data_IF_546111222683
#
_entry.id   IF_546111222683
#
_cell.length_a   1.000
_cell.length_b   1.000
_cell.length_c   1.000
_cell.angle_alpha   90.00
_cell.angle_beta   90.00
_cell.angle_gamma   90.00
#
_symmetry.space_group_name_H-M   'P 1'
#
loop_
_entity.id
_entity.type
_entity.pdbx_description
1 polymer ?
#
# COMPACT_ATOMS: atom_id res chain seq x y z
N UNK A 1 24.68 -0.35 19.42
CA UNK A 1 23.42 0.12 19.98
C UNK A 1 22.53 1.24 19.01
N UNK A 2 22.67 2.05 19.25
CA UNK A 2 21.82 3.27 18.31
C UNK A 2 22.42 2.68 16.87
N UNK A 3 23.57 2.06 16.69
CA UNK A 3 23.94 1.47 14.94
C UNK A 3 22.78 0.67 14.82
N UNK A 4 22.43 0.13 15.25
CA UNK A 4 20.96 -0.69 14.86
C UNK A 4 20.06 -0.72 14.67
N UNK A 5 19.53 0.56 15.03
CA UNK A 5 18.34 1.67 14.79
C UNK A 5 18.85 2.33 13.88
N UNK A 6 19.77 2.70 13.67
CA UNK A 6 19.91 3.59 12.28
C UNK A 6 20.03 2.79 10.91
N UNK A 7 20.53 1.53 11.22
CA UNK A 7 20.99 0.81 9.99
C UNK A 7 19.31 -0.04 9.89
N UNK A 8 18.52 -0.07 10.85
CA UNK A 8 16.96 -0.44 10.45
C UNK A 8 16.43 0.50 9.51
N UNK A 9 16.32 1.75 10.07
CA UNK A 9 16.02 2.64 8.85
C UNK A 9 16.56 3.13 7.65
N UNK A 10 17.87 2.54 7.21
CA UNK A 10 18.63 2.40 5.85
C UNK A 10 17.87 1.55 5.16
N UNK A 11 17.10 0.22 5.44
CA UNK A 11 16.84 -1.11 4.44
C UNK A 11 15.34 -0.76 4.94
N UNK A 12 14.88 -0.11 5.85
CA UNK A 12 13.32 0.18 5.72
C UNK A 12 12.48 1.30 5.91
N UNK A 13 11.15 1.76 5.44
CA UNK A 13 10.87 2.77 5.59
C UNK A 13 9.57 2.71 5.60
N UNK A 14 8.77 4.10 5.90
CA UNK A 14 7.16 4.21 5.83
C UNK A 14 6.81 5.67 4.68
N UNK A 15 6.07 5.15 4.15
CA UNK A 15 5.52 5.62 3.18
C UNK A 15 3.97 6.50 3.30
N UNK A 16 3.31 7.76 3.34
CA UNK A 16 2.00 7.31 3.13
C UNK A 16 1.15 6.54 2.16
N UNK A 17 0.02 6.30 2.15
CA UNK A 17 -1.13 5.75 0.99
C UNK A 17 -2.37 6.46 1.22
N UNK A 18 -3.16 7.17 0.36
CA UNK A 18 -4.07 7.11 0.17
C UNK A 18 -4.75 6.42 -1.25
N UNK A 19 -5.88 5.70 -0.52
CA UNK A 19 -6.79 5.03 -1.07
C UNK A 19 -8.05 5.62 -1.20
N UNK A 20 -8.81 5.16 -2.83
CA UNK A 20 -10.10 5.19 -2.76
C UNK A 20 -10.66 3.64 -3.09
N UNK A 21 -11.78 3.40 -2.14
CA UNK A 21 -12.43 2.10 -2.56
C UNK A 21 -14.10 2.45 -2.82
N UNK A 22 -14.29 1.96 -4.07
CA UNK A 22 -15.42 1.99 -4.30
C UNK A 22 -16.52 1.42 -3.55
N UNK A 23 -18.09 2.20 -2.68
CA UNK A 23 -18.45 2.32 -1.65
C UNK A 23 -18.14 2.84 -0.68
N UNK A 24 -17.07 3.11 -0.29
CA UNK A 24 -16.57 4.36 0.88
C UNK A 24 -16.48 5.87 0.01
N UNK A 25 -16.79 6.26 0.81
CA UNK A 25 -16.75 7.91 0.15
C UNK A 25 -15.67 9.27 0.52
N UNK A 26 -15.19 8.50 1.91
CA UNK A 26 -13.99 9.37 2.33
C UNK A 26 -13.08 8.23 1.41
N UNK A 27 -11.67 9.33 1.49
CA UNK A 27 -10.48 8.47 1.37
C UNK A 27 -10.05 7.54 2.40
N UNK A 28 -9.49 6.51 2.20
CA UNK A 28 -8.27 6.11 3.07
C UNK A 28 -7.42 6.53 3.17
N UNK A 29 -6.72 6.58 4.49
CA UNK A 29 -5.88 6.91 4.73
C UNK A 29 -4.68 5.61 5.66
N UNK A 30 -3.25 5.73 5.14
CA UNK A 30 -2.65 4.53 5.98
C UNK A 30 -1.27 4.63 5.50
N UNK A 31 -0.53 3.31 6.07
CA UNK A 31 0.94 3.51 5.68
C UNK A 31 1.78 2.13 5.26
N UNK A 32 2.92 2.35 4.15
CA UNK A 32 3.18 1.20 3.81
C UNK A 32 4.26 1.40 4.26
N UNK A 33 5.01 0.05 4.68
CA UNK A 33 6.54 0.06 5.01
C UNK A 33 7.19 -1.17 4.21
N UNK A 34 8.01 -0.35 3.38
CA UNK A 34 8.98 -0.81 2.47
C UNK A 34 10.05 -1.21 3.03
N UNK A 35 10.47 -2.58 2.25
CA UNK A 35 11.94 -2.72 2.27
C UNK A 35 13.07 -3.30 0.89
N UNK A 36 14.50 -3.04 1.65
CA UNK A 36 15.32 -3.68 0.37
C UNK A 36 14.94 -2.62 -0.90
N UNK A 37 15.13 -1.17 -0.76
CA UNK A 37 14.70 -0.76 -1.72
C UNK A 37 13.62 -0.08 -2.61
N UNK A 38 12.52 -0.66 -1.61
CA UNK A 38 11.65 -0.21 -1.50
C UNK A 38 11.07 -1.54 -2.91
N UNK A 39 11.72 -2.29 -3.53
CA UNK A 39 11.06 -3.34 -4.06
C UNK A 39 9.85 -4.09 -3.80
N UNK A 40 9.66 -4.65 -2.38
CA UNK A 40 8.89 -5.19 -1.67
C UNK A 40 8.08 -4.42 -0.36
N UNK A 41 6.90 -4.19 0.00
CA UNK A 41 6.63 -4.01 1.32
C UNK A 41 4.97 -4.24 1.51
N UNK A 42 4.93 -3.87 2.96
CA UNK A 42 3.43 -4.18 3.39
C UNK A 42 2.42 -3.05 3.51
N UNK A 43 1.31 -3.33 3.53
CA UNK A 43 0.30 -2.38 3.55
C UNK A 43 -0.39 -2.48 4.69
N UNK A 44 -0.64 -1.40 5.26
CA UNK A 44 -1.67 -1.24 6.64
C UNK A 44 -2.64 -0.14 6.19
N UNK A 45 -3.97 -0.81 6.67
CA UNK A 45 -5.23 0.77 6.61
C UNK A 45 -5.95 -0.06 7.06
N UNK A 46 -6.55 0.93 8.10
CA UNK A 46 -8.02 0.58 8.54
C UNK A 46 -9.18 1.37 7.56
N UNK A 47 -10.66 0.07 7.63
CA UNK A 47 -11.40 0.54 6.56
C UNK A 47 -12.28 1.69 7.40
N UNK A 48 -12.86 2.28 6.89
CA UNK A 48 -13.94 3.41 7.39
C UNK A 48 -14.71 2.78 8.29
N UNK A 49 -15.94 3.35 9.18
CA UNK A 49 -17.16 3.16 9.61
C UNK A 49 -16.79 1.71 10.61
N UNK A 50 -15.68 1.69 11.09
CA UNK A 50 -15.16 0.36 12.23
C UNK A 50 -15.31 -0.88 11.05
N UNK A 51 -15.00 -0.76 9.95
CA UNK A 51 -15.04 -2.11 9.11
C UNK A 51 -13.90 -3.48 9.03
N UNK A 52 -13.02 -2.30 9.82
CA UNK A 52 -11.45 -3.15 10.42
C UNK A 52 -10.15 -3.19 9.87
N UNK A 53 -9.39 -3.58 9.80
CA UNK A 53 -7.88 -3.48 9.79
C UNK A 53 -8.01 -4.41 8.21
N UNK A 54 -6.95 -3.55 7.67
CA UNK A 54 -6.73 -4.39 5.90
C UNK A 54 -4.96 -4.46 5.91
N UNK A 55 -4.89 -5.50 6.07
CA UNK A 55 -3.57 -6.39 5.82
C UNK A 55 -2.98 -6.41 3.72
N UNK A 56 -1.84 -5.86 3.76
CA UNK A 56 -1.33 -6.53 2.16
C UNK A 56 -0.14 -6.28 2.12
N UNK A 57 0.28 -7.02 1.20
CA UNK A 57 1.83 -6.68 0.21
C UNK A 57 2.01 -5.77 -1.24
N UNK A 58 3.16 -5.62 -1.19
CA UNK A 58 2.93 -5.15 -2.32
C UNK A 58 4.83 -5.52 -3.53
N UNK A 59 4.81 -6.22 -4.29
CA UNK A 59 5.95 -6.29 -5.10
C UNK A 59 6.26 -5.32 -6.13
N UNK A 60 7.14 -4.87 -6.57
CA UNK A 60 7.68 -3.64 -7.51
C UNK A 60 9.01 -4.30 -8.11
N UNK A 61 8.47 -4.52 -9.80
CA UNK A 61 9.48 -5.00 -10.20
C UNK A 61 10.06 -3.31 -11.05
N UNK A 62 11.22 -2.90 -11.50
CA UNK A 62 11.49 -2.23 -12.16
C UNK A 62 10.25 -0.92 -12.00
N UNK A 63 9.57 -0.76 -12.74
CA UNK A 63 8.65 0.40 -12.75
C UNK A 63 7.17 0.07 -12.93
N UNK A 64 6.76 -1.45 -12.71
CA UNK A 64 5.70 -2.23 -12.57
C UNK A 64 5.47 -3.14 -11.53
N UNK A 65 4.58 -3.51 -10.61
CA UNK A 65 4.29 -4.65 -10.06
C UNK A 65 2.81 -5.29 -9.64
N UNK A 66 2.72 -5.82 -8.70
CA UNK A 66 1.46 -5.77 -8.26
C UNK A 66 1.24 -6.18 -6.84
N UNK A 67 0.03 -6.01 -6.08
CA UNK A 67 -0.43 -5.85 -5.01
C UNK A 67 -1.61 -6.85 -4.74
N UNK A 68 -1.76 -7.01 -3.32
CA UNK A 68 -3.14 -7.55 -3.12
C UNK A 68 -3.28 -7.12 -1.41
N UNK A 69 -4.57 -7.12 -0.90
CA UNK A 69 -5.10 -6.82 -0.08
C UNK A 69 -5.69 -7.88 0.55
N UNK A 70 -5.97 -8.10 2.21
CA UNK A 70 -7.09 -8.48 2.92
C UNK A 70 -7.27 -7.56 4.18
N UNK A 71 -8.75 -8.06 3.99
CA UNK A 71 -9.43 -7.18 5.23
C UNK A 71 -10.41 -8.14 5.82
N UNK A 72 -9.88 -8.41 7.04
CA UNK A 72 -10.65 -9.79 7.35
C UNK A 72 -11.69 -9.72 8.13
N UNK A 73 -12.29 -8.29 8.89
CA UNK A 73 -13.09 -8.54 9.39
C UNK A 73 -14.92 -8.24 8.35
N UNK A 74 -13.87 -7.64 6.62
CA UNK A 74 -15.14 -7.92 5.85
C UNK A 74 -14.77 -9.06 4.74
N UNK A 75 -14.54 -9.78 5.15
CA UNK A 75 -13.71 -11.02 4.27
C UNK A 75 -13.52 -10.38 2.86
N UNK A 76 -12.77 -8.96 2.79
CA UNK A 76 -12.57 -8.70 1.40
C UNK A 76 -10.86 -9.10 1.05
N UNK A 77 -11.28 -9.54 -0.35
CA UNK A 77 -9.83 -9.89 -0.49
C UNK A 77 -9.51 -8.76 -2.06
N UNK A 78 -8.47 -8.02 -2.05
CA UNK A 78 -8.37 -7.30 -3.36
C UNK A 78 -7.04 -7.46 -4.09
N UNK A 79 -6.97 -6.70 -5.38
CA UNK A 79 -5.60 -6.86 -6.05
C UNK A 79 -5.38 -6.03 -7.11
N UNK A 80 -4.48 -6.30 -7.97
CA UNK A 80 -4.26 -5.30 -8.89
C UNK A 80 -2.79 -5.41 -9.32
N UNK A 81 -2.45 -4.40 -9.45
CA UNK A 81 -1.34 -3.63 -10.47
C UNK A 81 -0.59 -2.15 -9.98
N UNK A 82 0.89 -2.01 -9.62
CA UNK A 82 1.46 -0.73 -9.98
C UNK A 82 2.10 -0.51 -10.77
N UNK A 83 2.59 0.47 -10.53
CA UNK A 83 3.11 1.84 -11.36
C UNK A 83 3.99 2.92 -11.06
N UNK A 84 4.99 2.82 -10.86
CA UNK A 84 6.25 3.75 -10.40
C UNK A 84 5.93 5.22 -11.01
N UNK A 85 5.69 6.12 -11.12
CA UNK A 85 5.98 7.45 -11.38
C UNK A 85 7.17 7.92 -11.16
N UNK A 86 8.05 7.45 -12.44
CA UNK A 86 9.41 8.32 -12.94
C UNK A 86 10.17 9.34 -12.29
N UNK A 87 8.90 10.66 -12.59
CA UNK A 87 8.77 11.61 -12.39
C UNK A 87 9.00 12.44 -10.88
N UNK A 88 8.40 11.83 -10.08
CA UNK A 88 8.24 12.27 -8.59
C UNK A 88 8.45 11.02 -7.77
N UNK A 89 8.66 9.85 -7.65
CA UNK A 89 8.84 8.69 -7.30
C UNK A 89 7.65 7.85 -6.70
N UNK A 90 6.41 8.54 -6.58
CA UNK A 90 4.87 8.02 -6.24
C UNK A 90 4.84 6.64 -7.07
N UNK A 91 4.41 5.95 -6.69
CA UNK A 91 3.40 4.80 -7.10
C UNK A 91 2.23 4.74 -6.85
N UNK A 92 1.14 4.20 -7.88
CA UNK A 92 0.16 4.15 -8.04
C UNK A 92 -0.23 2.90 -8.63
N UNK A 93 -1.76 2.53 -7.85
CA UNK A 93 -2.04 1.29 -7.60
C UNK A 93 -3.52 1.00 -8.10
N UNK A 94 -3.80 0.42 -8.94
CA UNK A 94 -5.40 0.32 -9.12
C UNK A 94 -5.76 -1.53 -9.63
N UNK A 95 -6.72 -1.84 -9.13
CA UNK A 95 -7.50 -2.73 -8.99
C UNK A 95 -9.03 -3.52 -8.31
N UNK A 96 -9.60 -4.43 -8.07
CA UNK A 96 -9.95 -4.77 -7.61
C UNK A 96 -10.49 -5.84 -6.71
N UNK A 97 -11.78 -5.78 -5.73
CA UNK A 97 -11.68 -6.45 -4.49
C UNK A 97 -12.64 -7.74 -4.85
N UNK A 98 -12.84 -9.10 -4.45
CA UNK A 98 -13.46 -9.80 -4.81
C UNK A 98 -15.10 -9.96 -4.98
N UNK A 99 -15.20 -8.31 -4.79
CA UNK A 99 -16.96 -8.45 -4.96
C UNK A 99 -17.31 -7.54 -6.52
N UNK A 100 -15.85 -7.25 -6.85
CA UNK A 100 -15.89 -6.12 -8.40
C UNK A 100 -15.59 -5.14 -7.79
N UNK A 101 -15.32 -4.49 -6.93
CA UNK A 101 -15.46 -3.33 -6.42
C UNK A 101 -13.75 -2.30 -6.75
N UNK A 102 -14.32 -1.26 -7.48
CA UNK A 102 -12.83 -0.89 -7.49
C UNK A 102 -12.04 -0.14 -6.66
N UNK A 103 -10.61 -0.11 -6.44
CA UNK A 103 -10.03 0.28 -5.86
C UNK A 103 -8.87 1.15 -6.40
N UNK A 104 -8.26 2.28 -6.26
CA UNK A 104 -7.31 3.22 -6.50
C UNK A 104 -6.42 3.51 -5.50
N UNK A 105 -5.22 3.70 -5.60
CA UNK A 105 -4.73 4.22 -4.33
C UNK A 105 -3.08 5.25 -5.03
N UNK A 106 -2.48 5.63 -4.03
CA UNK A 106 -1.14 6.40 -4.26
C UNK A 106 -0.64 6.23 -3.18
N UNK A 107 0.41 5.82 -3.15
CA UNK A 107 1.84 5.97 -2.52
C UNK A 107 2.78 6.88 -2.75
N UNK A 108 3.02 7.78 -1.73
CA UNK A 108 3.81 8.93 -1.60
C UNK A 108 4.71 8.67 -1.71
N UNK A 109 6.21 9.53 -2.19
CA UNK A 109 7.30 9.33 -2.39
C UNK A 109 7.55 9.74 -0.95
N UNK A 110 8.99 9.10 -0.65
CA UNK A 110 9.98 9.07 -0.05
C UNK A 110 10.51 10.68 0.55
N UNK A 111 10.51 10.99 -0.01
CA UNK A 111 11.21 12.65 0.04
C UNK A 111 10.12 13.66 0.95
#
# INVERSE_FOLDING_TARGET
VTNQSEFSKVIEGQRPIALTWEGYEDLILGKIIFREKERVGTLNFNLPSKDGNCIGTYVLSKVKGTWSIYCEKKDLNASGFLKLNSDDGSISGNGKDNKGKKIKFKIGSTN
#
